data_IF_725486777364
#
_entry.id   IF_725486777364
#
_cell.length_a   1.000
_cell.length_b   1.000
_cell.length_c   1.000
_cell.angle_alpha   90.00
_cell.angle_beta   90.00
_cell.angle_gamma   90.00
#
_symmetry.space_group_name_H-M   'P 1'
#
loop_
_entity.id
_entity.type
_entity.pdbx_description
1 polymer ?
#
# COMPACT_ATOMS: atom_id res chain seq x y z
N UNK A 1 -23.69 25.03 -33.54
CA UNK A 1 -23.41 26.47 -32.82
C UNK A 1 -22.04 25.73 -31.84
N UNK A 2 -21.23 26.72 -32.45
CA UNK A 2 -20.04 26.70 -31.38
C UNK A 2 -20.40 27.41 -30.22
N UNK A 3 -20.08 26.81 -28.93
CA UNK A 3 -19.99 27.66 -28.04
C UNK A 3 -19.34 28.64 -27.26
N UNK A 4 -19.69 29.72 -27.15
CA UNK A 4 -18.89 30.98 -26.83
C UNK A 4 -17.65 30.40 -25.75
N UNK A 5 -18.31 29.64 -24.95
CA UNK A 5 -17.16 28.60 -23.40
C UNK A 5 -15.89 28.15 -24.69
N UNK A 6 -16.01 27.26 -25.99
CA UNK A 6 -15.14 26.75 -25.91
C UNK A 6 -14.47 27.41 -27.07
N UNK A 7 -14.52 28.99 -27.53
CA UNK A 7 -13.52 29.80 -28.03
C UNK A 7 -13.17 30.24 -26.95
N UNK A 8 -13.85 31.14 -25.98
CA UNK A 8 -13.01 31.43 -24.88
C UNK A 8 -11.61 30.73 -24.23
N UNK A 9 -12.17 29.09 -23.90
CA UNK A 9 -11.05 28.49 -23.45
C UNK A 9 -9.97 28.11 -24.40
N UNK A 10 -10.41 27.95 -26.11
CA UNK A 10 -9.02 27.86 -26.77
C UNK A 10 -8.39 28.96 -27.28
N UNK A 11 -8.71 29.96 -27.05
CA UNK A 11 -7.88 31.55 -26.80
C UNK A 11 -6.78 31.03 -26.11
N UNK A 12 -7.31 31.12 -24.16
CA UNK A 12 -7.01 31.15 -23.11
C UNK A 12 -5.70 29.76 -23.38
N UNK A 13 -6.50 29.01 -23.43
CA UNK A 13 -4.98 28.07 -23.70
C UNK A 13 -4.09 28.39 -24.83
N UNK A 14 -4.17 28.84 -25.90
CA UNK A 14 -3.33 29.22 -26.80
C UNK A 14 -2.43 30.47 -26.55
N UNK A 15 -3.15 30.84 -25.44
CA UNK A 15 -2.31 32.20 -25.08
C UNK A 15 -1.10 31.96 -23.83
N UNK A 16 -1.58 30.57 -22.90
CA UNK A 16 -1.19 30.36 -22.02
C UNK A 16 -0.06 29.34 -22.79
N UNK A 17 -0.59 28.77 -24.13
CA UNK A 17 0.97 27.43 -24.32
C UNK A 17 1.77 28.74 -25.30
N UNK A 18 1.68 29.92 -25.99
CA UNK A 18 2.36 30.75 -26.35
C UNK A 18 3.25 31.01 -25.28
N UNK A 19 3.18 31.47 -24.32
CA UNK A 19 3.57 32.08 -22.97
C UNK A 19 4.93 30.75 -22.61
N UNK A 20 4.77 29.71 -22.57
CA UNK A 20 5.55 28.68 -22.11
C UNK A 20 6.35 28.46 -23.59
N UNK A 21 5.72 28.50 -24.89
CA UNK A 21 7.09 27.86 -25.82
C UNK A 21 7.81 29.29 -25.62
N UNK A 22 7.63 31.12 -25.59
CA UNK A 22 7.82 32.27 -25.59
C UNK A 22 9.13 32.19 -24.67
N UNK A 23 9.06 31.41 -23.38
CA UNK A 23 9.75 31.40 -22.45
C UNK A 23 11.08 30.90 -22.61
N UNK A 24 11.90 31.63 -22.45
CA UNK A 24 13.41 31.01 -22.37
C UNK A 24 13.82 29.91 -21.54
N UNK A 25 14.24 28.75 -22.03
CA UNK A 25 14.47 27.63 -21.58
C UNK A 25 15.09 27.69 -20.04
N UNK A 26 14.53 27.29 -19.18
CA UNK A 26 15.23 27.30 -17.67
C UNK A 26 14.37 28.23 -16.84
N UNK A 27 13.51 28.87 -17.22
CA UNK A 27 12.45 30.23 -16.39
C UNK A 27 11.87 29.54 -15.53
N UNK A 28 11.05 28.79 -15.48
CA UNK A 28 9.85 27.85 -14.98
C UNK A 28 10.77 26.68 -13.47
N UNK A 29 11.97 26.81 -13.93
CA UNK A 29 12.78 25.70 -12.83
C UNK A 29 13.40 27.27 -11.95
N UNK A 30 13.54 28.51 -12.40
CA UNK A 30 13.95 29.22 -11.48
C UNK A 30 12.69 29.83 -10.76
N UNK A 31 11.39 30.55 -10.96
CA UNK A 31 10.69 30.76 -10.44
C UNK A 31 10.28 29.76 -9.18
N UNK A 32 10.55 27.91 -9.83
CA UNK A 32 9.58 27.17 -8.65
C UNK A 32 10.89 26.90 -7.77
N UNK A 33 12.33 27.40 -7.75
CA UNK A 33 12.82 27.32 -7.18
C UNK A 33 13.03 28.74 -5.79
N UNK A 34 12.91 30.06 -6.54
CA UNK A 34 12.25 31.10 -5.35
C UNK A 34 11.26 30.89 -4.74
N UNK A 35 10.07 30.24 -5.41
CA UNK A 35 8.67 30.18 -4.53
C UNK A 35 8.82 28.96 -3.07
N UNK A 36 10.35 28.10 -3.39
CA UNK A 36 10.40 27.21 -2.58
C UNK A 36 11.71 27.42 -1.52
N UNK A 37 11.58 28.40 -2.04
CA UNK A 37 13.11 29.17 -1.16
C UNK A 37 12.60 29.85 -0.03
N UNK A 38 11.38 30.80 -0.49
CA UNK A 38 10.40 31.61 0.40
C UNK A 38 9.49 30.54 1.55
N UNK A 39 8.92 29.81 0.91
CA UNK A 39 8.15 28.75 1.90
C UNK A 39 9.63 28.24 2.95
N UNK A 40 10.51 27.98 2.37
CA UNK A 40 11.61 27.52 3.51
C UNK A 40 11.91 28.57 4.63
N UNK A 41 12.10 29.88 4.08
CA UNK A 41 12.40 30.46 4.81
C UNK A 41 11.20 30.86 6.01
N UNK A 42 9.83 31.12 5.54
CA UNK A 42 8.87 31.10 6.36
C UNK A 42 8.50 30.09 7.71
N UNK A 43 8.78 29.03 7.21
CA UNK A 43 9.10 27.89 8.25
C UNK A 43 9.95 28.09 9.23
N UNK A 44 11.40 28.55 9.05
CA UNK A 44 12.50 28.31 9.48
C UNK A 44 12.45 30.02 10.41
N UNK A 45 11.51 31.27 10.07
CA UNK A 45 11.31 32.08 10.79
C UNK A 45 9.77 31.82 11.85
N UNK A 46 9.70 31.14 11.73
CA UNK A 46 8.49 31.16 12.48
C UNK A 46 9.15 29.78 13.61
N UNK A 47 10.36 29.15 14.03
CA UNK A 47 10.50 28.32 15.13
C UNK A 47 11.36 29.07 15.46
N UNK A 48 11.83 30.26 14.82
CA UNK A 48 13.19 31.20 15.49
C UNK A 48 12.61 32.63 16.59
N UNK A 49 11.19 32.56 16.41
CA UNK A 49 10.32 33.40 17.75
C UNK A 49 9.84 33.17 19.10
N UNK A 50 10.62 33.51 19.84
CA UNK A 50 10.80 33.01 20.93
C UNK A 50 8.94 33.33 20.98
N UNK A 51 8.10 32.53 21.68
CA UNK A 51 6.71 32.63 22.27
C UNK A 51 6.72 33.82 23.27
N UNK A 52 6.16 35.42 23.19
CA UNK A 52 6.28 36.01 24.08
C UNK A 52 5.85 35.19 25.83
N UNK A 53 6.58 35.22 26.98
CA UNK A 53 6.29 34.97 28.08
C UNK A 53 4.66 35.58 28.43
N UNK A 54 3.49 34.83 27.81
CA UNK A 54 2.12 34.75 28.61
C UNK A 54 2.16 35.24 30.15
N UNK A 55 1.70 36.26 30.28
CA UNK A 55 1.92 36.47 31.47
C UNK A 55 0.96 36.06 32.06
N UNK A 56 1.19 34.57 33.34
CA UNK A 56 0.48 33.42 33.79
C UNK A 56 -0.51 34.82 34.65
N UNK A 57 -2.04 33.96 33.91
CA UNK A 57 -2.97 34.50 34.67
C UNK A 57 -2.73 33.80 36.45
N UNK A 58 -3.66 34.57 36.74
CA UNK A 58 -3.22 33.94 38.33
C UNK A 58 -4.58 33.11 38.86
N UNK A 59 -3.70 31.24 39.17
CA UNK A 59 -3.85 30.48 39.14
C UNK A 59 -4.96 30.81 40.50
N UNK A 60 -6.98 30.94 39.95
CA UNK A 60 -7.88 30.48 41.00
C UNK A 60 -7.44 29.16 40.91
N UNK A 61 -8.09 28.98 42.28
CA UNK A 61 -7.82 27.43 42.83
C UNK A 61 -9.44 26.64 42.14
N UNK A 62 -9.01 26.44 40.98
CA UNK A 62 -9.92 25.47 40.24
C UNK A 62 -9.54 23.96 40.85
N UNK A 63 -10.51 23.55 40.98
CA UNK A 63 -10.57 21.67 41.47
C UNK A 63 -9.51 21.37 40.45
N UNK A 64 -8.73 20.91 40.49
CA UNK A 64 -7.89 20.04 39.69
C UNK A 64 -8.74 18.47 38.80
N UNK A 65 -9.70 18.54 38.25
CA UNK A 65 -10.09 17.69 37.41
C UNK A 65 -9.42 17.07 36.82
N UNK A 66 -8.53 15.80 37.26
CA UNK A 66 -7.88 15.40 36.94
C UNK A 66 -8.35 14.87 35.35
N UNK A 67 -7.53 15.07 34.42
CA UNK A 67 -7.93 14.74 33.01
C UNK A 67 -8.11 13.40 33.15
N UNK A 68 -9.77 12.95 32.97
CA UNK A 68 -10.21 11.59 32.70
C UNK A 68 -9.02 10.53 31.61
N UNK A 69 -8.36 9.95 32.63
CA UNK A 69 -7.38 9.00 31.50
C UNK A 69 -8.15 8.29 31.75
N UNK A 70 -9.10 7.84 30.63
CA UNK A 70 -10.13 6.82 30.47
C UNK A 70 -9.24 5.54 30.15
N UNK A 71 -8.83 4.99 31.17
CA UNK A 71 -7.96 3.58 31.04
C UNK A 71 -8.47 2.77 29.82
N UNK A 72 -7.56 2.64 28.89
CA UNK A 72 -7.65 1.97 27.62
C UNK A 72 -8.18 0.82 27.73
N UNK A 73 -9.67 0.75 27.83
CA UNK A 73 -10.61 -0.73 27.38
C UNK A 73 -9.38 -1.68 26.84
N UNK A 74 -8.63 -2.53 27.81
CA UNK A 74 -8.18 -3.46 27.20
C UNK A 74 -8.93 -5.06 27.25
N UNK A 75 -9.38 -4.87 25.83
CA UNK A 75 -10.44 -6.15 25.74
C UNK A 75 -11.25 -5.79 23.98
N UNK A 76 -10.38 -4.97 23.77
CA UNK A 76 -10.91 -4.79 22.33
C UNK A 76 -10.15 -6.32 21.52
N UNK A 77 -10.81 -6.96 21.11
CA UNK A 77 -9.97 -8.43 20.88
C UNK A 77 -9.85 -7.88 19.04
N UNK A 78 -8.29 -8.24 18.98
CA UNK A 78 -7.62 -7.34 17.60
C UNK A 78 -8.65 -8.48 16.30
N UNK A 79 -9.48 -7.23 15.74
CA UNK A 79 -10.73 -8.14 15.07
C UNK A 79 -9.47 -8.01 13.90
N UNK A 80 -9.63 -9.64 13.60
CA UNK A 80 -8.64 -10.32 11.94
C UNK A 80 -9.27 -9.09 11.02
N UNK A 81 -8.47 -7.33 10.64
CA UNK A 81 -9.06 -6.85 9.62
C UNK A 81 -8.63 -7.40 8.01
N UNK A 82 -8.12 -8.78 7.72
CA UNK A 82 -8.15 -9.21 6.68
C UNK A 82 -8.50 -11.07 6.40
N UNK A 83 -10.10 -11.45 6.87
CA UNK A 83 -10.30 -12.47 7.04
C UNK A 83 -10.41 -13.25 6.00
N UNK A 84 -10.95 -12.98 5.00
CA UNK A 84 -11.11 -13.06 3.41
C UNK A 84 -9.92 -13.24 2.54
N UNK A 85 -8.62 -12.98 2.86
CA UNK A 85 -7.12 -12.80 2.53
C UNK A 85 -7.13 -14.08 3.08
N UNK A 86 -7.06 -14.45 4.36
CA UNK A 86 -6.66 -15.78 4.94
C UNK A 86 -8.00 -16.70 4.09
N UNK A 87 -8.97 -16.81 3.65
CA UNK A 87 -9.29 -17.78 3.44
C UNK A 87 -8.77 -18.21 1.75
N UNK A 88 -8.59 -16.93 1.08
CA UNK A 88 -8.29 -17.26 -0.48
C UNK A 88 -7.17 -17.65 0.09
N UNK A 89 -6.15 -17.31 0.60
CA UNK A 89 -4.97 -18.20 0.99
C UNK A 89 -5.39 -19.62 1.12
N UNK A 90 -5.60 -20.12 2.14
CA UNK A 90 -6.05 -21.45 1.99
C UNK A 90 -6.91 -22.28 0.78
N UNK A 91 -7.26 -21.79 0.28
CA UNK A 91 -8.04 -22.33 -1.12
C UNK A 91 -6.79 -22.57 -2.16
N UNK A 92 -6.04 -21.61 -1.89
CA UNK A 92 -4.70 -21.62 -2.98
C UNK A 92 -3.92 -22.85 -2.28
N UNK A 93 -4.03 -23.21 -0.91
CA UNK A 93 -3.19 -23.85 -0.11
C UNK A 93 -4.23 -25.21 -0.37
N UNK A 94 -4.96 -25.60 -0.35
CA UNK A 94 -5.92 -26.98 -0.79
C UNK A 94 -6.11 -27.46 -2.08
N UNK A 95 -6.23 -26.71 -3.15
CA UNK A 95 -5.94 -26.63 -4.38
C UNK A 95 -4.58 -27.17 -4.71
N UNK A 96 -3.79 -26.55 -4.32
CA UNK A 96 -2.70 -26.80 -4.49
C UNK A 96 -1.89 -28.39 -3.88
N UNK A 97 -2.60 -28.51 -2.82
CA UNK A 97 -2.54 -30.31 -2.78
C UNK A 97 -3.17 -31.31 -3.24
N UNK A 98 -4.77 -30.64 -3.92
CA UNK A 98 -5.34 -31.45 -5.17
C UNK A 98 -4.41 -31.84 -5.99
N UNK A 99 -4.07 -30.80 -7.02
CA UNK A 99 -3.51 -30.72 -7.79
C UNK A 99 -1.90 -31.65 -7.69
N UNK A 100 -1.52 -31.47 -6.74
CA UNK A 100 -0.30 -32.21 -6.37
C UNK A 100 -0.56 -33.81 -6.17
N UNK A 101 -1.58 -34.28 -5.44
CA UNK A 101 -2.07 -35.63 -5.45
C UNK A 101 -2.40 -35.98 -6.84
N UNK A 102 -3.40 -35.16 -7.34
CA UNK A 102 -3.99 -35.87 -8.59
C UNK A 102 -2.22 -35.72 -9.91
N UNK A 103 -1.71 -35.03 -9.56
CA UNK A 103 -0.57 -35.34 -10.77
C UNK A 103 0.13 -36.70 -9.93
N UNK A 104 0.22 -36.88 -8.67
CA UNK A 104 1.09 -37.79 -8.35
C UNK A 104 0.16 -38.80 -8.72
N UNK A 105 -1.13 -39.31 -8.50
CA UNK A 105 -2.06 -40.53 -8.88
C UNK A 105 -1.86 -40.35 -10.65
N UNK A 106 -1.97 -39.74 -11.41
CA UNK A 106 -1.69 -39.76 -12.79
C UNK A 106 -0.36 -40.08 -13.29
N UNK A 107 0.56 -40.04 -12.74
CA UNK A 107 2.06 -40.43 -12.43
C UNK A 107 1.66 -41.87 -13.08
N UNK A 108 1.65 -42.20 -11.40
CA UNK A 108 1.46 -43.34 -11.05
C UNK A 108 0.84 -44.48 -12.46
N UNK A 109 -0.22 -43.67 -12.43
CA UNK A 109 -1.38 -44.31 -13.20
C UNK A 109 -0.72 -44.84 -14.92
N UNK A 110 0.20 -43.89 -15.29
CA UNK A 110 0.66 -43.81 -16.77
C UNK A 110 2.16 -44.89 -16.66
N UNK A 111 2.77 -44.68 -15.33
CA UNK A 111 4.00 -45.92 -15.38
C UNK A 111 3.62 -47.08 -14.85
N UNK A 112 2.47 -47.68 -14.79
CA UNK A 112 2.09 -48.96 -14.43
C UNK A 112 1.48 -49.31 -15.50
N UNK A 113 0.70 -48.62 -16.11
CA UNK A 113 0.03 -49.30 -17.50
C UNK A 113 0.65 -49.36 -18.68
N UNK A 114 1.56 -48.36 -18.97
CA UNK A 114 2.25 -48.12 -20.43
C UNK A 114 3.33 -47.91 -20.18
N UNK A 115 4.60 -48.77 -20.78
CA UNK A 115 5.64 -48.83 -20.64
C UNK A 115 6.77 -48.15 -21.65
N UNK A 116 6.18 -47.46 -22.44
CA UNK A 116 6.59 -46.25 -23.58
C UNK A 116 6.14 -44.89 -23.48
N UNK A 117 5.96 -44.44 -21.68
CA UNK A 117 5.15 -42.91 -21.56
C UNK A 117 6.23 -42.25 -20.83
N UNK A 118 7.12 -43.08 -20.13
CA UNK A 118 7.87 -42.85 -18.71
C UNK A 118 8.52 -41.26 -18.62
N UNK A 119 8.47 -40.99 -20.36
CA UNK A 119 8.96 -39.26 -20.31
C UNK A 119 7.73 -38.28 -19.96
N UNK A 120 6.86 -38.22 -20.73
CA UNK A 120 5.21 -38.08 -20.43
C UNK A 120 5.00 -37.84 -18.72
N UNK A 121 4.83 -38.92 -18.38
CA UNK A 121 4.77 -39.20 -17.02
C UNK A 121 5.60 -38.48 -16.19
N UNK A 122 7.03 -38.32 -16.03
CA UNK A 122 7.57 -37.10 -15.68
C UNK A 122 7.02 -35.89 -15.77
N UNK A 123 6.96 -35.35 -17.04
CA UNK A 123 6.32 -34.12 -18.16
C UNK A 123 5.27 -33.46 -16.91
N UNK A 124 4.09 -34.95 -16.65
CA UNK A 124 3.32 -34.66 -16.03
C UNK A 124 3.22 -34.56 -14.57
N UNK A 125 3.99 -35.22 -14.03
CA UNK A 125 4.81 -34.99 -12.04
C UNK A 125 5.73 -33.87 -12.02
N UNK A 126 6.29 -33.27 -12.93
CA UNK A 126 7.06 -32.25 -12.83
C UNK A 126 6.36 -31.09 -13.31
N UNK A 127 5.50 -31.26 -14.04
CA UNK A 127 4.70 -29.66 -14.40
C UNK A 127 3.55 -29.66 -13.52
N UNK A 128 3.08 -30.55 -12.75
CA UNK A 128 2.09 -30.96 -11.98
C UNK A 128 2.29 -30.00 -10.39
N UNK A 129 3.96 -31.17 -10.72
CA UNK A 129 4.43 -30.32 -9.08
C UNK A 129 4.89 -29.02 -8.99
N UNK A 130 5.43 -28.19 -10.20
CA UNK A 130 5.75 -26.83 -10.18
C UNK A 130 4.41 -26.09 -10.09
N UNK A 131 3.59 -26.61 -10.94
CA UNK A 131 2.31 -25.88 -10.89
C UNK A 131 1.89 -25.94 -9.04
N UNK A 132 1.72 -27.19 -8.55
CA UNK A 132 1.55 -26.82 -7.26
C UNK A 132 2.15 -26.30 -6.23
N UNK A 133 3.26 -26.19 -6.50
CA UNK A 133 4.46 -25.56 -5.61
C UNK A 133 4.41 -23.64 -5.90
N UNK A 134 3.83 -23.73 -7.05
CA UNK A 134 3.51 -21.84 -7.50
C UNK A 134 2.32 -21.60 -6.58
N UNK A 135 1.43 -22.20 -6.49
CA UNK A 135 0.26 -22.03 -5.85
C UNK A 135 0.30 -21.81 -4.40
N UNK A 136 1.37 -22.86 -3.99
CA UNK A 136 1.37 -23.27 -2.57
C UNK A 136 2.58 -21.46 -2.21
N UNK A 137 3.40 -21.28 -3.09
CA UNK A 137 4.07 -19.67 -2.87
C UNK A 137 3.37 -18.62 -2.92
N UNK A 138 2.18 -18.47 -4.09
CA UNK A 138 1.20 -17.57 -3.84
C UNK A 138 0.50 -17.26 -2.47
N UNK A 139 0.36 -18.65 -2.10
CA UNK A 139 -0.38 -18.98 -0.68
C UNK A 139 0.53 -18.47 0.49
N UNK A 140 1.66 -18.47 0.48
CA UNK A 140 2.32 -18.21 1.46
C UNK A 140 3.24 -16.77 1.23
N UNK A 141 3.31 -16.26 0.34
CA UNK A 141 3.14 -14.61 0.19
C UNK A 141 2.12 -13.76 0.87
N UNK A 142 0.56 -14.37 0.06
CA UNK A 142 -0.52 -13.77 0.51
C UNK A 142 -0.62 -13.66 2.35
N UNK A 143 -0.21 -15.16 3.00
CA UNK A 143 0.28 -15.26 4.59
C UNK A 143 1.12 -14.37 4.52
N UNK A 144 2.14 -13.97 4.30
CA UNK A 144 3.13 -13.01 4.75
C UNK A 144 2.40 -11.51 4.55
N UNK A 145 2.30 -11.01 3.88
CA UNK A 145 1.51 -9.95 3.75
C UNK A 145 0.52 -9.09 4.90
N UNK A 146 -0.15 -10.74 5.34
CA UNK A 146 -1.43 -10.93 6.13
C UNK A 146 -0.09 -10.39 7.60
N UNK A 147 0.20 -10.88 7.77
CA UNK A 147 1.55 -11.13 9.03
C UNK A 147 2.50 -9.87 8.98
N UNK A 148 2.46 -9.21 8.19
CA UNK A 148 3.68 -8.14 7.96
C UNK A 148 2.67 -6.79 8.56
N UNK A 149 1.43 -6.78 7.93
CA UNK A 149 0.38 -5.74 8.45
C UNK A 149 -0.14 -6.26 9.64
N UNK A 150 -0.40 -7.48 10.55
CA UNK A 150 -0.46 -7.30 11.68
C UNK A 150 0.88 -6.70 12.64
N UNK A 151 1.87 -7.34 12.37
CA UNK A 151 3.45 -6.87 12.67
C UNK A 151 3.51 -5.19 13.00
N UNK A 152 2.92 -4.77 11.93
CA UNK A 152 3.38 -3.03 11.99
C UNK A 152 2.08 -2.48 12.60
N UNK A 153 1.37 -2.98 12.86
CA UNK A 153 -0.17 -2.59 13.54
C UNK A 153 0.02 -2.10 15.03
N UNK A 154 0.71 -3.47 15.12
CA UNK A 154 0.84 -3.65 16.93
C UNK A 154 2.30 -3.07 17.02
N UNK A 155 3.15 -2.67 16.38
CA UNK A 155 4.22 -1.64 16.49
C UNK A 155 3.89 -0.10 16.51
N UNK A 156 2.83 0.58 16.24
CA UNK A 156 2.59 1.87 15.72
C UNK A 156 1.41 1.72 16.86
N UNK A 157 1.01 0.99 17.92
CA UNK A 157 0.07 0.83 19.00
C UNK A 157 1.07 1.35 20.45
N UNK A 158 2.73 0.76 20.04
CA UNK A 158 3.67 1.93 21.02
C UNK A 158 4.59 2.64 21.34
#
# INVERSE_FOLDING_TARGET
MNNRFEEVMSKKTTEALRTIIDAPEGTYQADALEAAKLEWEKRHQSKTTPTPPMEEPPIADMPLEQPIFEKPEENQPVERRYPALRVIAGIYQALAYIIMLLAVIVFISIVVTSSQSLWLALGILLGGGLLALAMLAISEVIKLFIDIEKNTRIAARY
#
